data_IF_276441163168
#
_entry.id   IF_276441163168
#
_cell.length_a   1.000
_cell.length_b   1.000
_cell.length_c   1.000
_cell.angle_alpha   90.00
_cell.angle_beta   90.00
_cell.angle_gamma   90.00
#
_symmetry.space_group_name_H-M   'P 1'
#
loop_
_entity.id
_entity.type
_entity.pdbx_description
1 polymer ?
#
# COMPACT_ATOMS: atom_id res chain seq x y z
N UNK A 1 15.35 -53.30 41.62
CA UNK A 1 14.26 -53.07 40.56
C UNK A 1 14.23 -51.48 39.60
N UNK A 2 14.73 -52.00 38.45
CA UNK A 2 15.69 -50.87 37.55
C UNK A 2 13.90 -49.74 37.45
N UNK A 3 14.08 -48.70 37.47
CA UNK A 3 13.09 -47.86 36.67
C UNK A 3 13.95 -46.48 35.48
N UNK A 4 13.37 -46.80 34.49
CA UNK A 4 13.64 -45.86 33.43
C UNK A 4 13.13 -44.33 33.36
N UNK A 5 14.04 -43.90 32.75
CA UNK A 5 14.25 -42.63 31.84
C UNK A 5 13.04 -41.86 31.38
N UNK A 6 13.02 -40.58 31.17
CA UNK A 6 12.73 -39.77 30.17
C UNK A 6 13.06 -38.24 30.42
N UNK A 7 13.85 -36.99 30.10
CA UNK A 7 13.81 -36.57 28.96
C UNK A 7 12.44 -35.52 28.29
N UNK A 8 12.89 -34.47 29.05
CA UNK A 8 13.29 -33.02 28.04
C UNK A 8 11.38 -32.07 27.86
N UNK A 9 12.36 -30.76 27.69
CA UNK A 9 11.72 -30.54 26.86
C UNK A 9 10.53 -28.80 26.78
N UNK A 10 11.21 -27.75 26.68
CA UNK A 10 10.92 -26.75 25.90
C UNK A 10 8.93 -26.28 26.02
N UNK A 11 8.54 -25.14 26.00
CA UNK A 11 9.05 -23.89 25.38
C UNK A 11 8.45 -22.42 26.32
N UNK A 12 8.82 -21.22 26.47
CA UNK A 12 8.66 -19.96 26.69
C UNK A 12 7.63 -20.04 25.70
N UNK A 13 6.03 -19.27 26.11
CA UNK A 13 5.14 -19.22 24.63
C UNK A 13 5.01 -17.90 25.19
N UNK A 14 5.40 -17.24 24.09
CA UNK A 14 5.77 -16.12 23.54
C UNK A 14 4.12 -15.28 23.35
N UNK A 15 3.55 -14.29 23.75
CA UNK A 15 2.45 -14.22 23.03
C UNK A 15 2.15 -13.33 21.81
N UNK A 16 2.24 -14.09 21.08
CA UNK A 16 2.40 -13.76 19.53
C UNK A 16 0.59 -13.14 19.54
N UNK A 17 0.21 -11.76 19.88
CA UNK A 17 -1.15 -11.12 19.98
C UNK A 17 -1.21 -11.24 18.33
N UNK A 18 -2.23 -11.93 18.46
CA UNK A 18 -2.98 -12.39 16.99
C UNK A 18 -3.59 -10.67 16.73
N UNK A 19 -3.41 -9.81 15.55
CA UNK A 19 -3.78 -9.12 15.35
C UNK A 19 -5.56 -9.62 14.61
N UNK A 20 -6.53 -9.35 15.11
CA UNK A 20 -7.96 -9.24 14.65
C UNK A 20 -7.81 -8.72 13.19
N UNK A 21 -7.15 -9.88 12.46
CA UNK A 21 -7.32 -9.47 10.66
C UNK A 21 -8.62 -10.08 10.44
N UNK A 22 -9.80 -8.82 10.49
CA UNK A 22 -11.17 -8.89 9.72
C UNK A 22 -10.44 -8.84 8.47
N UNK A 23 -11.14 -9.23 7.22
CA UNK A 23 -10.94 -8.18 6.40
C UNK A 23 -10.74 -6.40 5.96
N UNK A 24 -10.02 -5.96 5.45
CA UNK A 24 -9.06 -4.76 5.22
C UNK A 24 -10.53 -3.88 5.17
N UNK A 25 -11.19 -3.39 5.45
CA UNK A 25 -12.04 -2.40 5.27
C UNK A 25 -11.91 -1.94 4.13
N UNK A 26 -13.20 -2.07 3.27
CA UNK A 26 -13.38 -1.87 1.66
C UNK A 26 -13.21 -0.35 1.44
N UNK A 27 -12.30 -0.20 0.41
CA UNK A 27 -11.86 1.11 0.15
C UNK A 27 -13.34 2.07 -0.52
N UNK A 28 -13.74 2.65 0.07
CA UNK A 28 -15.17 3.73 -0.08
C UNK A 28 -14.82 4.86 -0.60
N UNK A 29 -14.67 5.86 -1.65
CA UNK A 29 -14.66 6.60 -1.73
C UNK A 29 -14.27 7.52 -3.16
N UNK A 30 -13.85 8.54 -3.34
CA UNK A 30 -13.39 8.95 -5.02
C UNK A 30 -12.01 9.03 -5.52
N UNK A 31 -11.77 8.10 -4.82
CA UNK A 31 -10.42 7.34 -5.69
C UNK A 31 -10.04 6.88 -6.69
N UNK A 32 -11.15 6.81 -7.34
CA UNK A 32 -11.30 5.91 -8.72
C UNK A 32 -10.60 6.94 -9.95
N UNK A 33 -9.98 6.38 -11.14
CA UNK A 33 -9.62 7.28 -12.10
C UNK A 33 -8.19 7.86 -12.52
N UNK A 34 -7.51 8.47 -13.27
CA UNK A 34 -6.52 8.55 -13.82
C UNK A 34 -5.54 9.42 -13.00
N UNK A 35 -4.63 9.13 -12.14
CA UNK A 35 -3.69 10.27 -11.22
C UNK A 35 -2.28 9.88 -12.13
N UNK A 36 -1.65 11.16 -12.12
CA UNK A 36 -0.50 11.31 -12.27
C UNK A 36 0.45 12.25 -11.46
N UNK A 37 1.71 11.83 -11.49
CA UNK A 37 2.68 12.58 -10.66
C UNK A 37 3.86 13.25 -11.35
N UNK A 38 4.34 14.51 -11.37
CA UNK A 38 5.90 14.32 -11.92
C UNK A 38 6.96 13.86 -11.52
N UNK A 39 7.02 13.21 -10.53
CA UNK A 39 7.97 12.60 -9.95
C UNK A 39 8.22 11.55 -10.57
N UNK A 40 6.80 10.56 -10.45
CA UNK A 40 6.93 8.99 -10.35
C UNK A 40 7.13 8.77 -11.96
N UNK A 41 7.08 9.87 -13.30
CA UNK A 41 7.26 9.35 -14.25
C UNK A 41 6.37 8.52 -15.04
N UNK A 42 5.08 8.13 -14.69
CA UNK A 42 4.04 7.35 -14.90
C UNK A 42 2.98 8.10 -15.05
N UNK A 43 2.08 6.97 -16.02
CA UNK A 43 0.07 7.95 -15.30
C UNK A 43 -0.51 6.54 -15.38
N UNK A 44 -1.43 6.54 -14.15
CA UNK A 44 -2.17 4.73 -13.93
C UNK A 44 -3.54 5.28 -13.33
N UNK A 45 -3.85 4.46 -13.40
CA UNK A 45 -5.94 4.53 -13.30
C UNK A 45 -5.58 3.46 -12.05
N UNK A 46 -6.52 4.11 -10.94
CA UNK A 46 -7.02 3.72 -9.61
C UNK A 46 -8.72 2.69 -10.53
N UNK A 47 -8.42 1.97 -9.81
CA UNK A 47 -9.76 0.95 -9.92
C UNK A 47 -10.24 -0.20 -8.60
N UNK A 48 -10.61 0.87 -7.53
CA UNK A 48 -10.90 0.23 -6.35
C UNK A 48 -9.62 -0.08 -5.77
N UNK A 49 -9.03 -0.83 -4.50
CA UNK A 49 -7.84 -1.26 -3.97
C UNK A 49 -6.57 -0.93 -4.61
N UNK A 50 -6.33 -1.02 -6.34
CA UNK A 50 -5.40 -1.17 -7.33
C UNK A 50 -5.46 -0.32 -7.93
N UNK A 51 -4.37 0.14 -8.28
CA UNK A 51 -3.52 1.18 -9.09
C UNK A 51 -2.62 0.59 -10.41
N UNK A 52 -2.94 0.79 -11.67
CA UNK A 52 -2.04 -0.21 -12.72
C UNK A 52 -1.86 0.67 -14.11
N UNK A 53 -0.74 1.14 -14.10
CA UNK A 53 0.16 1.67 -15.00
C UNK A 53 -0.85 1.88 -16.58
N UNK A 54 -1.11 3.61 -16.96
CA UNK A 54 -1.40 3.59 -18.47
C UNK A 54 -0.55 3.99 -19.35
N UNK A 55 0.21 4.85 -18.97
CA UNK A 55 1.83 5.47 -19.62
C UNK A 55 2.50 5.52 -18.98
N UNK A 56 4.50 5.30 -19.10
CA UNK A 56 5.08 5.38 -18.62
C UNK A 56 6.48 6.10 -19.29
N UNK A 57 6.95 6.77 -19.30
CA UNK A 57 8.10 7.24 -19.65
C UNK A 57 9.57 6.12 -19.25
N UNK A 58 9.18 5.32 -18.11
CA UNK A 58 10.06 4.43 -17.77
C UNK A 58 10.49 2.94 -18.08
N UNK A 59 11.51 2.60 -18.45
CA UNK A 59 11.43 1.41 -19.16
C UNK A 59 10.90 -0.05 -18.78
N UNK A 60 11.13 0.34 -17.12
CA UNK A 60 10.76 -0.82 -16.78
C UNK A 60 9.47 -1.13 -16.23
N UNK A 61 8.28 -0.04 -16.39
CA UNK A 61 7.06 -0.01 -16.63
C UNK A 61 6.44 0.13 -17.47
N UNK A 62 5.56 -1.21 -17.88
CA UNK A 62 4.69 -1.24 -18.90
C UNK A 62 2.81 -0.84 -18.45
N UNK A 63 2.38 -0.68 -19.18
CA UNK A 63 0.83 -0.76 -19.20
C UNK A 63 0.24 -2.04 -18.54
N UNK A 64 -0.58 -1.69 -17.55
CA UNK A 64 -1.32 -2.84 -17.23
C UNK A 64 -0.52 -3.37 -15.81
N UNK A 65 0.43 -2.77 -15.63
CA UNK A 65 1.93 -3.40 -14.79
C UNK A 65 0.90 -2.76 -13.74
N UNK A 66 1.26 -3.32 -12.14
CA UNK A 66 0.28 -2.89 -11.18
C UNK A 66 1.31 -1.88 -10.58
N UNK A 67 0.74 -0.57 -10.36
CA UNK A 67 2.01 0.44 -9.53
C UNK A 67 1.58 0.72 -8.38
N UNK A 68 0.57 0.42 -7.92
CA UNK A 68 -0.28 1.45 -6.44
C UNK A 68 -0.89 -0.18 -6.51
N UNK A 69 -1.11 0.06 -4.81
CA UNK A 69 -2.19 -0.56 -3.73
C UNK A 69 -2.46 0.18 -2.70
N UNK A 70 -3.25 0.28 -2.01
CA UNK A 70 -3.84 1.02 -0.87
C UNK A 70 -5.33 0.05 -0.03
N UNK A 71 -5.20 0.13 0.91
CA UNK A 71 -5.92 -0.06 2.47
C UNK A 71 -6.17 1.02 3.03
N UNK A 72 -7.76 1.51 3.48
CA UNK A 72 -7.94 2.45 4.44
C UNK A 72 -7.87 2.46 5.48
N UNK A 73 -7.50 3.26 6.70
CA UNK A 73 -7.18 3.05 7.31
C UNK A 73 -8.34 3.46 8.23
N UNK A 74 -9.22 4.51 7.92
CA UNK A 74 -10.54 5.52 8.60
C UNK A 74 -11.25 5.41 7.73
N UNK A 75 -12.70 6.21 7.91
CA UNK A 75 -13.68 6.24 6.87
C UNK A 75 -13.21 8.52 6.45
N UNK A 76 -12.18 8.62 6.96
CA UNK A 76 -11.77 10.38 6.75
C UNK A 76 -10.43 10.27 5.53
N UNK A 77 -11.31 9.47 4.64
CA UNK A 77 -10.39 9.79 3.14
C UNK A 77 -8.49 9.60 3.06
N UNK A 78 -8.39 8.64 3.80
CA UNK A 78 -6.92 8.04 3.83
C UNK A 78 -6.59 6.86 4.31
N UNK A 79 -5.45 6.74 3.95
CA UNK A 79 -5.40 4.99 3.66
C UNK A 79 -3.70 4.92 3.46
N UNK A 80 -3.43 3.73 4.25
CA UNK A 80 -2.21 3.02 3.93
C UNK A 80 -2.12 2.59 2.58
N UNK A 81 -0.85 2.45 2.21
CA UNK A 81 -1.13 1.72 0.63
C UNK A 81 1.06 1.74 0.36
N UNK A 82 0.90 1.24 -0.78
CA UNK A 82 2.17 0.73 -1.35
C UNK A 82 2.28 1.18 -3.06
N UNK A 83 3.39 1.94 -3.43
CA UNK A 83 3.71 2.60 -4.81
C UNK A 83 4.97 2.21 -5.52
N UNK A 84 5.09 1.83 -6.16
CA UNK A 84 6.46 1.50 -7.24
C UNK A 84 7.06 2.88 -7.50
N UNK A 85 7.57 2.97 -6.58
CA UNK A 85 8.93 4.37 -7.11
C UNK A 85 9.84 4.35 -7.93
N UNK A 86 10.11 5.79 -8.12
CA UNK A 86 11.29 5.84 -9.32
C UNK A 86 13.19 4.76 -9.20
N UNK A 87 13.24 3.96 -8.14
CA UNK A 87 13.92 3.34 -7.88
C UNK A 87 13.60 2.04 -8.56
N UNK A 88 12.55 1.63 -8.95
CA UNK A 88 12.00 0.13 -9.09
C UNK A 88 11.76 -0.73 -7.91
N UNK A 89 11.26 0.06 -6.59
CA UNK A 89 10.66 -0.78 -5.74
C UNK A 89 9.42 0.30 -4.86
N UNK A 90 8.62 -1.67 -3.96
CA UNK A 90 7.36 -0.91 -3.64
C UNK A 90 7.79 -0.38 -2.68
N UNK A 91 7.61 0.91 -2.09
CA UNK A 91 7.41 1.53 -1.18
C UNK A 91 5.93 1.81 -0.30
N UNK A 92 6.14 1.86 1.04
CA UNK A 92 5.03 2.21 1.86
C UNK A 92 4.83 3.31 1.89
N UNK A 93 3.53 3.78 2.07
CA UNK A 93 3.11 5.47 2.41
C UNK A 93 1.46 5.71 3.02
N UNK A 94 1.64 6.94 3.31
CA UNK A 94 0.23 7.04 3.93
C UNK A 94 0.09 7.84 2.98
N UNK A 95 -1.48 8.01 2.31
CA UNK A 95 -2.15 8.71 1.67
C UNK A 95 -3.37 9.14 1.88
N UNK A 96 -3.89 10.77 1.68
CA UNK A 96 -4.71 11.49 2.40
C UNK A 96 -5.40 12.03 0.83
N UNK A 97 -6.88 11.88 0.38
CA UNK A 97 -7.19 12.80 -0.70
C UNK A 97 -8.14 13.71 -0.16
N UNK A 98 -7.44 14.88 -0.32
CA UNK A 98 -7.88 16.47 0.40
C UNK A 98 -9.43 17.20 -0.51
N UNK A 99 -9.64 17.74 -0.56
CA UNK A 99 -10.81 19.17 -0.78
C UNK A 99 -10.51 19.63 -1.92
N UNK A 100 -9.29 20.22 -1.87
CA UNK A 100 -8.32 20.26 -3.10
C UNK A 100 -8.36 19.13 -4.64
N UNK A 101 -8.94 18.00 -3.99
CA UNK A 101 -9.01 16.83 -5.10
C UNK A 101 -8.17 15.96 -5.40
N UNK A 102 -6.57 16.54 -4.41
CA UNK A 102 -5.19 16.13 -4.90
C UNK A 102 -5.16 14.57 -3.64
N UNK A 103 -4.37 14.11 -4.42
CA UNK A 103 -3.63 12.34 -3.32
C UNK A 103 -2.52 13.71 -2.36
N UNK A 104 -2.54 13.40 -1.30
CA UNK A 104 -0.97 14.04 -0.82
C UNK A 104 -0.24 12.39 0.08
N UNK A 105 0.73 11.84 -0.56
CA UNK A 105 1.30 11.10 -0.17
C UNK A 105 3.06 11.22 0.73
N UNK A 106 2.87 10.15 1.80
CA UNK A 106 4.20 10.15 2.21
C UNK A 106 4.82 9.05 2.57
N UNK A 107 5.93 8.94 2.73
CA UNK A 107 6.43 7.24 3.52
C UNK A 107 7.14 8.03 4.36
N UNK A 108 7.22 9.18 5.25
CA UNK A 108 8.07 9.83 6.31
C UNK A 108 9.38 10.38 6.35
N UNK A 109 9.58 10.21 4.98
CA UNK A 109 11.20 10.27 4.41
C UNK A 109 10.58 11.91 3.51
N UNK A 110 10.12 11.01 2.67
CA UNK A 110 9.55 11.93 1.30
C UNK A 110 8.01 12.13 1.36
N UNK A 111 7.51 13.45 0.53
CA UNK A 111 6.31 13.32 0.02
C UNK A 111 6.22 13.50 -1.00
N UNK A 112 4.64 12.99 -1.82
CA UNK A 112 4.30 13.47 -3.80
C UNK A 112 2.95 13.75 -3.13
N UNK A 113 2.53 14.44 -4.11
CA UNK A 113 0.90 14.76 -4.95
C UNK A 113 0.86 14.36 -5.84
N UNK A 114 -0.26 13.41 -5.91
CA UNK A 114 -0.62 12.67 -6.76
C UNK A 114 -2.43 13.59 -7.85
N UNK A 115 -1.96 14.30 -8.58
CA UNK A 115 -3.50 15.02 -9.72
C UNK A 115 -3.90 14.34 -10.23
N UNK A 116 -5.48 14.22 -10.25
CA UNK A 116 -6.21 14.19 -11.22
C UNK A 116 -6.14 14.41 -12.39
N UNK A 117 -5.80 13.62 -13.92
CA UNK A 117 -6.01 13.65 -14.60
C UNK A 117 -7.65 13.90 -15.36
N UNK A 118 -7.82 15.61 -16.13
CA UNK A 118 -8.92 15.65 -16.79
C UNK A 118 -9.46 14.82 -17.71
#
# INVERSE_FOLDING_TARGET
MRTLLVLALCAALGAAACGTGGPPPPISGPFDGIWTSPHLGYDFMIDGPVGKAISSSRATIHRDDQVFQMVAIDDDMRFSGKQLLPDGAWHEFVGELKYDGKIYCSDGKSSWVLERTP
#
